data_IF_077212658080
#
_entry.id   IF_077212658080
#
_cell.length_a   1.000
_cell.length_b   1.000
_cell.length_c   1.000
_cell.angle_alpha   90.00
_cell.angle_beta   90.00
_cell.angle_gamma   90.00
#
_symmetry.space_group_name_H-M   'P 1'
#
loop_
_entity.id
_entity.type
_entity.pdbx_description
1 polymer ?
#
# COMPACT_ATOMS: atom_id res chain seq x y z
N UNK A 1 2.12 23.93 -2.65
CA UNK A 1 2.97 22.58 -1.16
C UNK A 1 4.36 22.03 -1.68
N UNK A 2 4.42 21.39 -0.39
CA UNK A 2 5.90 21.07 -0.79
C UNK A 2 6.26 19.26 -0.49
N UNK A 3 6.61 18.27 -0.80
CA UNK A 3 6.65 16.95 -0.73
C UNK A 3 6.73 16.75 1.16
N UNK A 4 6.90 17.53 1.88
CA UNK A 4 7.24 17.99 3.28
C UNK A 4 6.16 18.13 3.92
N UNK A 5 5.04 18.14 3.77
CA UNK A 5 3.96 19.69 3.83
C UNK A 5 3.05 18.50 5.31
N UNK A 6 3.18 17.24 4.66
CA UNK A 6 2.45 15.98 5.89
C UNK A 6 3.69 15.59 6.42
N UNK A 7 5.21 15.42 6.31
CA UNK A 7 6.08 14.78 7.02
C UNK A 7 5.71 14.43 8.51
N UNK A 8 5.73 13.14 8.16
CA UNK A 8 5.30 12.55 9.91
C UNK A 8 6.39 12.49 10.64
N UNK A 9 6.29 12.15 12.08
CA UNK A 9 7.51 11.50 12.70
C UNK A 9 8.38 10.99 12.48
N UNK A 10 9.78 10.79 12.48
CA UNK A 10 10.78 10.05 12.22
C UNK A 10 10.28 8.49 12.60
N UNK A 11 10.86 7.64 12.09
CA UNK A 11 10.34 5.76 12.87
C UNK A 11 11.46 5.54 13.92
N UNK A 12 11.56 4.45 14.50
CA UNK A 12 12.16 3.97 15.75
C UNK A 12 13.57 3.68 14.70
N UNK A 13 14.70 4.00 15.32
CA UNK A 13 15.97 3.78 14.76
C UNK A 13 16.04 2.09 15.16
N UNK A 14 16.87 1.49 13.98
CA UNK A 14 17.65 0.04 14.10
C UNK A 14 18.43 0.29 15.59
N UNK A 15 18.25 -0.70 16.37
CA UNK A 15 18.65 -0.78 17.38
C UNK A 15 18.46 -2.86 17.72
N UNK A 16 19.92 -2.83 18.84
CA UNK A 16 19.74 -4.88 18.84
C UNK A 16 19.33 -4.91 20.21
N UNK A 17 18.81 -3.35 20.80
CA UNK A 17 18.14 -3.36 21.99
C UNK A 17 16.84 -4.65 22.43
N UNK A 18 17.06 -5.19 23.41
CA UNK A 18 15.49 -6.19 23.72
C UNK A 18 14.80 -5.57 24.12
N UNK A 19 13.30 -5.65 23.65
CA UNK A 19 12.28 -4.86 24.22
C UNK A 19 12.38 -3.06 23.54
N UNK A 20 12.91 -2.56 22.93
CA UNK A 20 12.91 -1.49 22.18
C UNK A 20 11.44 -1.70 21.15
N UNK A 21 11.09 -0.47 21.25
CA UNK A 21 10.03 -0.24 19.83
C UNK A 21 10.36 -1.10 18.53
N UNK A 22 11.66 -0.59 18.48
CA UNK A 22 12.02 -1.13 16.74
C UNK A 22 11.98 -2.94 16.98
N UNK A 23 12.72 -3.05 18.56
CA UNK A 23 12.99 -5.02 18.59
C UNK A 23 11.16 -5.36 18.33
N UNK A 24 10.24 -4.78 19.01
CA UNK A 24 8.66 -5.48 18.87
C UNK A 24 8.42 -5.02 17.75
N UNK A 25 8.51 -4.18 16.85
CA UNK A 25 8.19 -4.28 15.53
C UNK A 25 8.50 -5.08 14.23
N UNK A 26 9.87 -5.34 14.76
CA UNK A 26 10.46 -6.29 14.08
C UNK A 26 10.20 -7.57 14.38
N UNK A 27 10.09 -8.08 15.63
CA UNK A 27 9.60 -9.09 16.26
C UNK A 27 7.62 -9.53 15.85
N UNK A 28 7.16 -8.43 15.80
CA UNK A 28 5.75 -8.58 14.73
C UNK A 28 5.70 -8.92 13.81
N UNK A 29 7.19 -8.94 12.93
CA UNK A 29 6.55 -8.76 11.12
C UNK A 29 7.03 -10.65 11.24
N UNK A 30 8.40 -10.81 12.55
CA UNK A 30 9.05 -12.02 11.79
C UNK A 30 7.88 -13.01 12.38
N UNK A 31 6.95 -12.97 13.70
CA UNK A 31 6.16 -14.03 14.08
C UNK A 31 4.97 -14.19 13.44
N UNK A 32 4.61 -13.18 12.25
CA UNK A 32 3.10 -12.84 11.70
C UNK A 32 3.59 -13.60 9.98
N UNK A 33 4.78 -13.58 9.88
CA UNK A 33 5.41 -14.11 8.65
C UNK A 33 5.62 -15.68 8.87
N UNK A 34 5.75 -16.03 10.35
CA UNK A 34 5.96 -17.39 10.55
C UNK A 34 4.99 -18.34 10.32
N UNK A 35 3.46 -17.76 11.04
CA UNK A 35 2.26 -17.91 11.04
C UNK A 35 0.99 -17.51 10.04
N UNK A 36 1.57 -17.37 9.17
CA UNK A 36 0.16 -16.36 7.91
C UNK A 36 -0.63 -17.71 7.88
N UNK A 37 -1.77 -16.85 8.64
CA UNK A 37 -3.55 -17.96 7.43
C UNK A 37 -3.53 -17.60 6.32
N UNK A 38 -4.25 -18.70 5.49
CA UNK A 38 -4.21 -18.45 4.31
C UNK A 38 -4.79 -17.55 3.55
N UNK A 39 -6.04 -16.97 4.41
CA UNK A 39 -6.49 -15.67 4.36
C UNK A 39 -5.05 -14.48 3.92
N UNK A 40 -4.91 -14.27 5.16
CA UNK A 40 -3.78 -13.13 5.42
C UNK A 40 -2.60 -13.54 3.63
N UNK A 41 -2.21 -14.66 3.83
CA UNK A 41 -1.73 -15.21 2.78
C UNK A 41 -2.33 -14.49 0.95
N UNK A 42 -3.66 -14.58 0.86
CA UNK A 42 -4.66 -14.40 -0.08
C UNK A 42 -4.51 -13.06 0.02
N UNK A 43 -4.86 -11.92 1.17
CA UNK A 43 -4.55 -10.83 1.16
C UNK A 43 -3.51 -10.18 0.71
N UNK A 44 -2.28 -10.44 1.09
CA UNK A 44 -0.74 -10.26 0.62
C UNK A 44 -0.72 -10.58 -0.99
N UNK A 45 -1.14 -11.20 -1.13
CA UNK A 45 -0.97 -11.72 -2.83
C UNK A 45 -1.84 -10.63 -3.65
N UNK A 46 -3.33 -10.65 -3.48
CA UNK A 46 -4.12 -9.60 -3.79
C UNK A 46 -3.67 -8.28 -3.74
N UNK A 47 -2.70 -7.47 -2.91
CA UNK A 47 -2.27 -6.34 -2.65
C UNK A 47 -0.82 -6.41 -3.40
N UNK A 48 -0.50 -7.23 -3.49
CA UNK A 48 1.19 -7.15 -4.09
C UNK A 48 1.40 -6.38 -5.30
N UNK A 49 0.63 -6.32 -5.87
CA UNK A 49 0.87 -5.32 -7.02
C UNK A 49 2.69 -4.44 -7.39
N UNK A 50 2.99 -5.34 -7.82
CA UNK A 50 4.52 -5.83 -7.82
C UNK A 50 4.32 -6.40 -9.07
N UNK A 51 4.40 -5.80 -10.07
CA UNK A 51 4.48 -5.90 -11.99
C UNK A 51 6.44 -6.17 -12.27
N UNK A 52 7.24 -6.35 -11.56
CA UNK A 52 8.31 -6.59 -11.52
C UNK A 52 8.87 -7.65 -10.30
N UNK A 53 7.81 -8.99 -10.33
CA UNK A 53 8.42 -9.96 -9.04
C UNK A 53 9.15 -10.75 -10.61
N UNK A 54 10.37 -10.79 -10.58
CA UNK A 54 11.07 -12.09 -11.26
C UNK A 54 11.15 -13.65 -10.91
N UNK A 55 10.70 -14.43 -11.27
CA UNK A 55 11.54 -15.66 -11.03
C UNK A 55 12.36 -15.97 -11.40
N UNK A 56 13.71 -16.93 -11.00
CA UNK A 56 14.36 -17.45 -11.79
C UNK A 56 14.31 -19.09 -11.72
N UNK A 57 14.30 -19.59 -12.68
CA UNK A 57 14.76 -21.01 -12.32
C UNK A 57 15.49 -21.51 -13.64
N UNK A 58 16.67 -22.09 -12.92
CA UNK A 58 17.79 -22.57 -14.08
C UNK A 58 18.20 -21.02 -15.18
N UNK A 59 17.67 -21.00 -16.26
CA UNK A 59 18.24 -20.31 -17.61
C UNK A 59 17.08 -19.64 -17.65
N UNK A 60 16.03 -19.58 -17.29
CA UNK A 60 15.12 -18.73 -17.47
C UNK A 60 14.29 -18.26 -16.29
N UNK A 61 13.90 -16.53 -16.97
CA UNK A 61 13.33 -16.11 -16.02
C UNK A 61 11.93 -15.64 -16.63
N UNK A 62 10.74 -15.94 -15.29
CA UNK A 62 9.83 -15.41 -15.94
C UNK A 62 9.20 -14.37 -14.84
N UNK A 63 8.89 -13.05 -15.52
CA UNK A 63 8.32 -11.62 -14.90
C UNK A 63 6.79 -12.42 -14.92
N UNK A 64 6.30 -12.16 -13.47
CA UNK A 64 4.45 -12.26 -13.09
C UNK A 64 4.12 -11.14 -13.53
N UNK A 65 2.78 -10.87 -14.70
CA UNK A 65 2.25 -9.97 -14.93
C UNK A 65 1.06 -9.66 -13.79
N UNK A 66 1.42 -8.44 -12.90
CA UNK A 66 0.40 -7.05 -12.17
C UNK A 66 0.14 -6.08 -12.67
N UNK A 67 -0.99 -5.49 -11.68
CA UNK A 67 -0.72 -3.65 -12.10
C UNK A 67 0.27 -3.58 -10.81
N UNK A 68 0.29 -2.18 -11.06
CA UNK A 68 1.12 -1.45 -9.95
C UNK A 68 -0.23 -0.56 -8.90
N UNK A 69 0.38 -0.36 -7.49
CA UNK A 69 -0.35 0.33 -7.07
C UNK A 69 -1.59 1.27 -7.26
N UNK A 70 -1.12 1.89 -7.89
CA UNK A 70 -1.29 3.21 -8.49
C UNK A 70 -2.16 2.48 -9.80
N UNK A 71 -1.98 1.96 -10.61
CA UNK A 71 -2.96 0.94 -11.49
C UNK A 71 -4.13 0.43 -11.19
N UNK A 72 -4.28 -0.43 -9.98
CA UNK A 72 -5.05 -0.89 -9.24
C UNK A 72 -6.34 0.26 -8.94
N UNK A 73 -6.09 1.05 -8.37
CA UNK A 73 -7.02 1.90 -7.61
C UNK A 73 -7.28 2.90 -9.10
N UNK A 74 -7.00 3.20 -10.07
CA UNK A 74 -7.52 3.74 -11.25
C UNK A 74 -8.05 2.54 -11.82
N UNK A 75 -7.97 1.42 -11.56
CA UNK A 75 -8.70 0.25 -12.49
C UNK A 75 -9.76 0.04 -11.34
N UNK A 76 -10.00 0.26 -9.89
CA UNK A 76 -11.06 0.15 -8.68
C UNK A 76 -11.97 1.23 -9.59
N UNK A 77 -11.88 2.63 -9.79
CA UNK A 77 -12.77 3.63 -10.24
C UNK A 77 -13.32 3.54 -11.21
N UNK A 78 -12.16 2.90 -12.79
CA UNK A 78 -13.07 2.28 -13.71
C UNK A 78 -13.44 1.28 -13.73
N UNK A 79 -13.61 0.25 -12.68
CA UNK A 79 -14.67 -0.50 -12.75
C UNK A 79 -16.25 -0.07 -12.05
N UNK A 80 -15.86 0.63 -10.86
CA UNK A 80 -17.05 1.55 -10.48
C UNK A 80 -17.72 2.23 -11.10
N UNK A 81 -17.25 3.23 -12.23
CA UNK A 81 -17.68 4.01 -12.84
C UNK A 81 -18.28 2.93 -13.95
N UNK A 82 -18.12 1.72 -14.48
CA UNK A 82 -18.85 0.86 -15.44
C UNK A 82 -19.89 0.36 -15.08
N UNK A 83 -19.81 -0.48 -13.75
CA UNK A 83 -20.50 -0.90 -13.11
C UNK A 83 -21.82 -0.03 -12.70
N UNK A 84 -21.81 1.41 -12.16
CA UNK A 84 -22.80 2.09 -11.61
C UNK A 84 -23.59 3.31 -12.88
N UNK A 85 -22.63 2.31 -14.11
CA UNK A 85 -23.21 3.54 -15.29
C UNK A 85 -22.88 5.34 -14.99
N UNK A 86 -21.83 5.11 -14.06
CA UNK A 86 -21.56 6.65 -13.69
C UNK A 86 -21.33 7.77 -15.19
N UNK A 87 -22.02 9.10 -14.64
CA UNK A 87 -21.51 9.98 -16.16
C UNK A 87 -20.37 10.00 -16.71
N UNK A 88 -20.21 10.76 -17.55
CA UNK A 88 -18.63 10.61 -18.70
C UNK A 88 -18.49 11.37 -17.49
N UNK A 89 -18.69 12.61 -17.34
CA UNK A 89 -18.26 13.74 -16.55
C UNK A 89 -17.67 13.61 -15.15
N UNK A 90 -18.78 12.96 -14.82
CA UNK A 90 -17.89 12.17 -12.99
C UNK A 90 -16.82 11.24 -13.18
N UNK A 91 -16.84 10.74 -14.32
CA UNK A 91 -16.27 9.42 -14.47
C UNK A 91 -14.66 9.99 -14.71
N UNK A 92 -14.79 11.11 -15.31
CA UNK A 92 -13.35 12.16 -15.77
C UNK A 92 -13.06 12.97 -14.74
N UNK A 93 -13.80 13.11 -13.40
CA UNK A 93 -13.30 13.27 -11.99
C UNK A 93 -12.94 12.64 -11.28
N UNK A 94 -13.46 11.15 -11.37
CA UNK A 94 -13.06 10.42 -10.23
C UNK A 94 -11.68 9.63 -11.30
N UNK A 95 -11.24 9.98 -12.63
CA UNK A 95 -9.75 9.82 -12.65
C UNK A 95 -9.03 10.48 -12.67
N UNK A 96 -9.12 11.88 -13.08
CA UNK A 96 -8.28 13.04 -12.88
C UNK A 96 -8.22 13.20 -10.82
N UNK A 97 -9.19 13.07 -10.15
CA UNK A 97 -8.80 13.47 -8.87
C UNK A 97 -8.10 12.38 -8.34
N UNK A 98 -8.51 11.19 -8.40
CA UNK A 98 -7.43 9.28 -8.37
C UNK A 98 -6.28 10.09 -8.51
N UNK A 99 -5.94 10.41 -9.94
CA UNK A 99 -4.76 10.36 -10.63
C UNK A 99 -3.52 11.39 -9.61
N UNK A 100 -4.18 12.57 -9.33
CA UNK A 100 -3.71 13.33 -8.76
C UNK A 100 -3.09 13.31 -7.40
N UNK A 101 -4.62 12.76 -6.47
CA UNK A 101 -3.94 12.06 -5.13
C UNK A 101 -2.87 11.17 -5.03
N UNK A 102 -2.79 10.03 -5.84
CA UNK A 102 -1.85 9.12 -5.69
C UNK A 102 -0.55 9.79 -6.21
N UNK A 103 -0.47 10.58 -6.97
CA UNK A 103 0.71 11.52 -7.41
C UNK A 103 1.38 12.05 -6.52
N UNK A 104 0.16 13.04 -6.17
CA UNK A 104 0.73 13.74 -4.45
C UNK A 104 1.42 13.00 -3.50
N UNK A 105 0.54 11.53 -3.27
CA UNK A 105 1.03 11.14 -2.06
C UNK A 105 1.83 10.28 -2.15
N UNK A 106 2.56 10.14 -3.69
CA UNK A 106 3.79 8.96 -4.13
C UNK A 106 4.75 10.05 -3.74
N UNK A 107 4.76 11.28 -4.34
CA UNK A 107 5.60 12.45 -3.75
C UNK A 107 6.21 12.28 -2.60
N UNK A 108 5.54 12.43 -1.53
CA UNK A 108 5.29 13.07 -0.33
C UNK A 108 6.12 11.55 0.32
N UNK A 109 5.33 10.81 0.03
CA UNK A 109 5.77 9.05 0.24
C UNK A 109 7.09 8.54 0.12
N UNK A 110 7.60 9.15 -1.38
CA UNK A 110 9.47 9.16 -1.89
C UNK A 110 10.13 10.34 -1.33
N UNK A 111 9.82 11.39 -0.61
CA UNK A 111 10.75 12.17 -0.13
C UNK A 111 10.94 11.34 1.49
N UNK A 112 9.91 11.02 1.98
CA UNK A 112 10.09 10.58 3.23
C UNK A 112 11.21 9.31 3.41
N UNK A 113 11.28 8.47 2.55
CA UNK A 113 11.82 7.34 2.02
C UNK A 113 13.37 7.31 2.37
N UNK A 114 13.31 8.69 1.40
CA UNK A 114 15.04 8.85 1.16
C UNK A 114 15.31 9.61 2.15
N UNK A 115 15.15 10.88 3.01
CA UNK A 115 15.05 11.34 3.99
C UNK A 115 14.96 10.51 5.08
N UNK A 116 14.45 9.82 5.86
CA UNK A 116 14.69 8.39 6.60
C UNK A 116 15.78 7.48 6.46
N UNK A 117 15.71 7.11 5.37
CA UNK A 117 16.56 5.51 4.41
C UNK A 117 16.29 4.61 5.61
N UNK A 118 15.10 4.34 5.93
CA UNK A 118 14.69 3.31 7.13
C UNK A 118 15.09 1.84 6.67
N UNK A 119 15.43 0.99 7.04
CA UNK A 119 16.04 -0.89 6.28
C UNK A 119 15.02 -1.22 6.85
N UNK A 120 14.37 -2.43 5.58
CA UNK A 120 13.82 -3.16 5.74
C UNK A 120 13.31 -4.50 6.73
N UNK A 121 12.53 -4.89 7.07
CA UNK A 121 12.31 -6.40 7.67
C UNK A 121 13.28 -7.29 7.22
N UNK A 122 13.46 -7.50 6.34
CA UNK A 122 13.90 -8.49 5.83
C UNK A 122 15.52 -8.63 6.52
N UNK A 123 16.30 -7.08 5.94
CA UNK A 123 17.68 -7.19 6.64
C UNK A 123 17.86 -7.14 7.84
N UNK A 124 16.99 -6.51 8.66
CA UNK A 124 16.73 -6.87 10.66
C UNK A 124 16.99 -8.40 10.48
N UNK A 125 15.56 -8.73 10.03
CA UNK A 125 15.64 -10.06 10.78
C UNK A 125 16.72 -11.19 10.33
N UNK A 126 17.21 -10.88 9.37
CA UNK A 126 18.11 -11.73 9.22
C UNK A 126 19.33 -11.36 9.46
N UNK A 127 19.68 -10.38 9.97
CA UNK A 127 21.10 -10.08 10.73
C UNK A 127 20.56 -10.32 11.98
N UNK A 128 19.41 -10.16 12.72
CA UNK A 128 19.46 -10.43 13.82
C UNK A 128 18.44 -11.11 14.67
N UNK A 129 18.13 -11.97 14.08
CA UNK A 129 16.92 -12.90 14.57
C UNK A 129 17.03 -14.44 13.80
N UNK A 130 16.87 -14.63 12.11
CA UNK A 130 16.94 -15.81 11.55
C UNK A 130 17.12 -15.63 9.99
N UNK A 131 19.27 -15.69 9.86
CA UNK A 131 19.57 -15.99 8.57
C UNK A 131 18.84 -16.52 7.39
N UNK A 132 18.07 -17.57 7.79
CA UNK A 132 17.05 -17.80 6.38
C UNK A 132 15.63 -17.28 6.26
N UNK A 133 15.42 -16.70 7.17
CA UNK A 133 14.28 -15.98 7.19
C UNK A 133 13.77 -15.10 5.84
N UNK A 134 12.51 -15.59 5.18
CA UNK A 134 12.16 -14.79 3.83
C UNK A 134 10.99 -14.05 3.96
N UNK A 135 10.48 -12.92 3.80
CA UNK A 135 9.14 -12.86 3.60
C UNK A 135 8.55 -13.46 2.94
N UNK A 136 7.11 -13.27 2.96
CA UNK A 136 6.44 -13.80 2.22
C UNK A 136 6.43 -12.96 0.44
N UNK A 137 6.14 -11.66 0.58
CA UNK A 137 6.53 -11.07 -0.73
C UNK A 137 7.73 -10.92 -0.98
N UNK A 138 8.12 -10.75 -2.23
CA UNK A 138 9.50 -9.49 -2.68
C UNK A 138 9.53 -8.27 -2.10
N UNK A 139 10.99 -8.40 -1.10
CA UNK A 139 11.21 -7.01 -0.50
C UNK A 139 11.70 -5.71 -1.89
N UNK A 140 10.80 -5.15 -1.69
CA UNK A 140 11.42 -3.99 -2.72
C UNK A 140 12.48 -3.10 -2.63
N UNK A 141 13.52 -2.76 -3.68
CA UNK A 141 15.11 -2.11 -3.55
C UNK A 141 15.05 -0.94 -3.54
N UNK A 142 13.81 -0.46 -2.17
CA UNK A 142 13.50 1.32 -1.83
C UNK A 142 13.55 1.37 -0.06
N UNK A 143 13.75 2.30 -0.06
CA UNK A 143 13.71 2.51 1.71
C UNK A 143 12.49 2.11 2.19
N UNK A 144 12.28 1.43 3.89
CA UNK A 144 11.15 1.08 4.60
C UNK A 144 9.84 2.00 4.60
N UNK A 145 10.66 3.17 4.78
CA UNK A 145 9.35 4.02 6.01
C UNK A 145 9.32 5.33 4.65
N UNK A 146 7.49 5.72 4.09
CA UNK A 146 6.49 5.41 4.88
C UNK A 146 6.17 3.98 3.79
N UNK A 147 5.10 2.97 4.32
CA UNK A 147 4.22 2.45 3.22
C UNK A 147 4.21 3.30 2.48
N UNK A 148 4.54 2.15 0.53
CA UNK A 148 4.00 3.44 -0.58
C UNK A 148 2.44 2.96 -0.62
N UNK A 149 2.22 1.66 -0.47
CA UNK A 149 0.80 1.02 -0.08
C UNK A 149 -0.13 1.37 0.31
N UNK A 150 0.77 1.88 1.81
CA UNK A 150 -0.38 2.77 2.40
C UNK A 150 -0.51 4.14 2.19
N UNK A 151 0.13 4.73 1.98
CA UNK A 151 0.32 5.93 1.64
C UNK A 151 -0.78 6.50 0.45
N UNK A 152 -1.02 5.74 -0.67
CA UNK A 152 -1.30 5.93 -2.03
C UNK A 152 -2.92 5.33 -1.86
N UNK A 153 -3.29 4.10 -1.31
CA UNK A 153 -4.59 3.84 -1.47
C UNK A 153 -5.13 4.89 -0.09
N UNK A 154 -4.64 5.34 1.04
CA UNK A 154 -5.45 6.08 1.76
C UNK A 154 -5.65 7.31 1.32
N UNK A 155 -4.56 8.39 0.28
CA UNK A 155 -5.10 9.06 -0.73
C UNK A 155 -6.07 8.48 -1.25
N UNK A 156 -6.05 8.14 -2.41
CA UNK A 156 -7.01 7.23 -3.48
C UNK A 156 -8.22 6.58 -2.15
N UNK A 157 -8.82 6.34 -1.38
CA UNK A 157 -10.20 5.97 -0.88
C UNK A 157 -10.60 7.16 -0.24
N UNK A 158 -9.82 8.44 0.13
CA UNK A 158 -10.73 9.21 0.55
C UNK A 158 -10.70 10.22 -0.51
N UNK A 159 -10.58 10.36 -1.48
CA UNK A 159 -10.58 10.97 -2.62
C UNK A 159 -12.15 10.10 -3.33
N UNK A 160 -11.73 9.01 -3.46
CA UNK A 160 -13.51 7.94 -3.93
C UNK A 160 -14.31 7.87 -2.62
N UNK A 161 -13.84 8.29 -1.55
CA UNK A 161 -14.99 8.46 -1.01
C UNK A 161 -16.25 9.76 -0.91
N UNK A 162 -15.08 10.57 -1.35
CA UNK A 162 -15.67 12.19 -1.47
C UNK A 162 -16.78 11.84 -2.28
N UNK A 163 -16.35 11.29 -3.27
CA UNK A 163 -17.10 11.00 -4.88
C UNK A 163 -18.33 10.04 -4.57
N UNK A 164 -18.32 9.21 -3.95
CA UNK A 164 -18.69 8.35 -4.21
C UNK A 164 -19.80 7.52 -2.61
N UNK A 165 -19.22 8.09 -1.79
CA UNK A 165 -19.74 8.07 -0.58
C UNK A 165 -19.07 6.82 0.66
N UNK A 166 -19.06 7.31 1.88
CA UNK A 166 -18.93 7.03 3.07
C UNK A 166 -18.48 5.14 2.87
N UNK A 167 -20.03 4.44 2.52
CA UNK A 167 -20.39 3.02 2.52
C UNK A 167 -20.70 2.45 1.11
N UNK A 168 -19.91 3.30 0.21
CA UNK A 168 -19.36 2.54 -1.25
C UNK A 168 -19.30 1.22 -1.43
N UNK A 169 -19.81 -0.13 -0.92
CA UNK A 169 -19.41 -1.30 -1.32
C UNK A 169 -19.69 -1.26 -3.04
N UNK A 170 -18.34 -2.28 -3.33
CA UNK A 170 -18.16 -2.59 -4.07
C UNK A 170 -17.19 -4.13 -4.52
N UNK A 171 -17.54 -4.63 -5.20
CA UNK A 171 -16.46 -5.89 -6.14
C UNK A 171 -15.41 -5.62 -6.92
N UNK A 172 -14.28 -5.16 -6.39
CA UNK A 172 -12.84 -5.43 -6.97
C UNK A 172 -12.55 -6.94 -7.81
N UNK A 173 -12.21 -6.83 -8.89
CA UNK A 173 -12.14 -7.75 -10.13
C UNK A 173 -10.97 -7.33 -11.02
N UNK A 174 -10.07 -6.31 -10.46
CA UNK A 174 -8.78 -5.48 -11.25
C UNK A 174 -8.32 -6.32 -11.32
N UNK A 175 -7.17 -7.34 -10.60
CA UNK A 175 -6.40 -8.44 -10.60
C UNK A 175 -7.00 -9.30 -11.32
N UNK A 176 -8.27 -9.94 -11.51
CA UNK A 176 -8.58 -10.80 -11.78
C UNK A 176 -7.80 -11.67 -13.19
N UNK A 177 -7.50 -11.07 -14.13
CA UNK A 177 -7.17 -10.86 -15.30
C UNK A 177 -5.40 -12.00 -15.44
N UNK A 178 -4.68 -11.57 -14.35
CA UNK A 178 -3.34 -11.55 -13.57
C UNK A 178 -3.28 -12.43 -12.92
N UNK A 179 -4.43 -12.64 -12.22
CA UNK A 179 -3.66 -13.13 -10.27
C UNK A 179 -5.02 -14.44 -10.28
N UNK A 180 -6.29 -14.32 -11.17
CA UNK A 180 -7.23 -15.16 -11.08
C UNK A 180 -8.22 -14.68 -9.56
N UNK A 181 -8.01 -13.81 -9.02
CA UNK A 181 -8.54 -13.26 -7.53
C UNK A 181 -9.61 -12.33 -7.92
N UNK A 182 -10.51 -11.84 -6.96
CA UNK A 182 -11.33 -10.87 -6.75
C UNK A 182 -11.48 -10.56 -5.23
N UNK A 183 -12.14 -9.82 -4.85
CA UNK A 183 -12.54 -9.11 -3.50
C UNK A 183 -13.84 -8.06 -3.26
N UNK A 184 -14.42 -8.51 -2.14
CA UNK A 184 -15.55 -7.57 -2.25
C UNK A 184 -15.12 -6.47 -0.42
N UNK A 185 -15.63 -5.51 -0.62
CA UNK A 185 -15.11 -4.31 0.07
C UNK A 185 -16.52 -3.56 0.66
N UNK A 186 -16.92 -3.27 1.67
CA UNK A 186 -18.12 -2.44 2.02
C UNK A 186 -17.45 -0.68 2.21
N UNK A 187 -16.27 -0.35 1.69
CA UNK A 187 -16.00 0.78 1.65
C UNK A 187 -14.46 0.95 1.29
N UNK A 188 -14.35 2.20 -0.06
CA UNK A 188 -12.76 2.62 -0.23
C UNK A 188 -11.88 2.50 1.31
N UNK A 189 -12.17 2.89 2.33
CA UNK A 189 -11.55 3.05 3.44
C UNK A 189 -11.30 1.61 4.06
N UNK A 190 -12.03 0.45 3.46
CA UNK A 190 -11.73 -0.80 3.97
C UNK A 190 -10.90 -1.36 2.97
N UNK A 191 -10.84 -1.23 1.85
CA UNK A 191 -10.22 -1.33 1.01
C UNK A 191 -8.88 -0.91 0.78
N UNK A 192 -8.50 0.46 1.47
CA UNK A 192 -7.21 0.86 1.85
C UNK A 192 -6.30 0.13 3.29
N UNK A 193 -7.23 -0.21 4.14
CA UNK A 193 -6.69 -0.72 5.08
C UNK A 193 -6.51 -2.46 4.94
N UNK A 194 -6.98 -2.65 4.24
CA UNK A 194 -6.37 -4.48 3.68
C UNK A 194 -4.85 -3.99 3.29
N UNK A 195 -5.39 -3.18 1.53
CA UNK A 195 -4.45 -2.85 1.23
C UNK A 195 -2.65 -2.64 1.85
N UNK A 196 -3.09 -1.84 3.05
CA UNK A 196 -2.22 -1.30 4.30
C UNK A 196 -1.64 -2.52 5.30
N UNK A 197 -2.51 -3.23 5.52
CA UNK A 197 -2.12 -4.48 6.27
C UNK A 197 -1.33 -5.54 5.45
N UNK A 198 -2.11 -5.75 4.62
CA UNK A 198 -1.38 -6.97 3.38
C UNK A 198 0.21 -6.66 3.26
N UNK A 199 0.92 -5.54 3.64
CA UNK A 199 1.96 -5.19 3.43
C UNK A 199 2.52 -5.85 4.75
N UNK A 200 2.37 -5.79 5.98
CA UNK A 200 2.72 -6.55 7.18
C UNK A 200 2.97 -8.04 6.65
N UNK A 201 1.76 -8.85 6.46
CA UNK A 201 1.41 -10.02 6.11
C UNK A 201 2.53 -10.68 4.91
N UNK A 202 3.12 -9.35 3.84
CA UNK A 202 3.80 -9.93 3.17
C UNK A 202 5.56 -9.41 3.79
N UNK A 203 5.56 -9.40 4.92
CA UNK A 203 6.72 -9.11 5.52
C UNK A 203 7.60 -8.19 5.44
N UNK A 204 7.22 -7.21 4.24
CA UNK A 204 8.18 -6.20 4.03
C UNK A 204 7.85 -4.81 4.80
N UNK A 205 7.36 -4.83 5.36
CA UNK A 205 6.99 -3.32 6.39
C UNK A 205 6.65 -3.34 7.62
N UNK A 206 7.22 -2.47 8.58
CA UNK A 206 6.93 -2.18 10.14
C UNK A 206 5.37 -1.67 9.86
N UNK A 207 4.62 -1.74 11.00
CA UNK A 207 3.74 -2.03 11.54
C UNK A 207 3.41 0.07 11.36
N UNK A 208 4.17 0.68 11.68
CA UNK A 208 4.20 1.98 12.32
C UNK A 208 4.49 2.48 10.94
N UNK A 209 4.90 2.15 9.53
CA UNK A 209 5.14 2.33 8.34
C UNK A 209 4.31 2.76 8.21
N UNK A 210 2.73 1.36 8.19
CA UNK A 210 1.40 1.22 7.38
C UNK A 210 0.82 2.54 7.92
N UNK A 211 0.51 2.18 9.39
CA UNK A 211 -0.32 3.11 10.45
C UNK A 211 -0.07 4.69 9.94
N UNK A 212 1.44 4.95 10.24
CA UNK A 212 1.49 6.40 9.21
C UNK A 212 1.19 7.07 8.03
N UNK A 213 1.51 5.94 6.81
CA UNK A 213 1.20 5.82 5.63
C UNK A 213 -0.63 6.17 5.03
N UNK A 214 -1.23 5.30 6.20
CA UNK A 214 -2.70 5.75 5.74
C UNK A 214 -3.01 7.46 6.64
N UNK A 215 -2.47 7.55 7.68
CA UNK A 215 -2.59 8.89 7.94
C UNK A 215 -2.28 9.77 7.29
N UNK A 216 -1.15 9.80 6.62
CA UNK A 216 -0.54 10.89 5.65
C UNK A 216 -0.94 10.96 4.30
N UNK A 217 -1.36 9.67 3.81
CA UNK A 217 -2.37 9.61 2.71
C UNK A 217 -3.88 10.59 2.59
N UNK A 218 -4.32 9.96 3.92
CA UNK A 218 -5.40 10.53 3.82
C UNK A 218 -5.45 12.48 4.09
N UNK A 219 -4.46 12.51 4.88
CA UNK A 219 -4.33 14.11 4.91
C UNK A 219 -4.04 14.58 3.59
N UNK A 220 -3.03 14.08 2.58
CA UNK A 220 -3.03 14.19 0.93
C UNK A 220 -4.61 14.55 0.27
N UNK A 221 -5.19 13.12 0.44
CA UNK A 221 -6.31 13.01 -0.03
C UNK A 221 -7.36 14.38 0.47
N UNK A 222 -7.59 14.48 1.59
CA UNK A 222 -8.55 15.78 2.50
C UNK A 222 -7.49 17.21 1.56
N UNK A 223 -6.33 17.31 1.45
CA UNK A 223 -5.73 18.83 0.95
C UNK A 223 -6.13 18.93 0.04
N UNK A 224 -6.49 17.77 -1.05
CA UNK A 224 -6.68 17.78 -2.61
C UNK A 224 -8.20 18.13 -2.62
N UNK A 225 -8.83 17.56 -2.18
CA UNK A 225 -10.48 17.81 -1.88
C UNK A 225 -11.00 19.14 -1.55
N UNK A 226 -10.01 19.99 -0.74
CA UNK A 226 -10.65 21.26 0.23
C UNK A 226 -9.89 21.93 -1.21
N UNK A 227 -8.58 21.82 -1.37
CA UNK A 227 -8.34 22.91 -2.55
C UNK A 227 -9.22 22.86 -3.68
N UNK A 228 -9.64 21.74 -3.66
CA UNK A 228 -10.59 22.70 -4.97
C UNK A 228 -12.15 22.23 -4.79
N UNK A 229 -12.18 22.67 -3.20
CA UNK A 229 -14.07 22.92 -2.59
C UNK A 229 -14.66 21.96 -2.97
N UNK A 230 -14.34 20.47 -3.32
CA UNK A 230 -14.93 19.49 -2.76
C UNK A 230 -15.21 18.45 -1.71
N UNK A 231 -17.19 18.65 -1.39
CA UNK A 231 -17.02 17.86 -0.39
C UNK A 231 -18.23 17.15 -0.09
#
# INVERSE_FOLDING_TARGET
DSATQFSPPRPPMWTKEKNSAFWRETHEVYEVGKNLTEEQKRIAWFWDDNPFVMNVVGHVMFANKKMTPGGHWMAINGTICRNNKVSFEKSIEGYALTSIALLDAFIGCWEEKYRTRQVRPETVINSDIDPKWQPFLQTPPFPEYTSGHSTITASSAQVLTALFGEHFAFHDNSDSAYIGMTRDFISFKQAAAEASVSRLYGGIHFRPSLDTGLVRGAMVGDNLLKKLNIH
#
